data_IF_641316787322
#
_entry.id   IF_641316787322
#
_cell.length_a   1.000
_cell.length_b   1.000
_cell.length_c   1.000
_cell.angle_alpha   90.00
_cell.angle_beta   90.00
_cell.angle_gamma   90.00
#
_symmetry.space_group_name_H-M   'P 1'
#
loop_
_entity.id
_entity.type
_entity.pdbx_description
1 polymer ?
#
# COMPACT_ATOMS: atom_id res chain seq x y z
N UNK A 1 -2.82 -4.01 10.69
CA UNK A 1 -4.44 -4.22 10.24
C UNK A 1 -5.04 -4.47 11.75
N UNK A 2 -5.42 -5.17 12.44
CA UNK A 2 -6.15 -5.54 13.44
C UNK A 2 -6.73 -3.69 14.01
N UNK A 3 -5.78 -3.06 14.64
CA UNK A 3 -6.15 -2.06 15.37
C UNK A 3 -6.77 -1.30 14.31
N UNK A 4 -6.29 -0.37 13.07
CA UNK A 4 -7.34 0.23 12.27
C UNK A 4 -8.46 -0.64 11.72
N UNK A 5 -8.64 -1.37 11.85
CA UNK A 5 -10.28 -2.50 11.60
C UNK A 5 -11.20 -1.83 13.14
N UNK A 6 -10.61 -2.07 13.82
CA UNK A 6 -10.94 -1.85 15.60
C UNK A 6 -11.77 -0.27 15.49
N UNK A 7 -10.38 0.60 15.14
CA UNK A 7 -10.89 1.78 15.18
C UNK A 7 -11.92 2.19 14.51
N UNK A 8 -12.09 1.81 13.03
CA UNK A 8 -12.71 2.16 11.64
C UNK A 8 -14.20 1.52 13.24
N UNK A 9 -14.62 0.21 13.16
CA UNK A 9 -15.32 -0.68 13.98
C UNK A 9 -16.12 0.93 15.50
N UNK A 10 -15.01 1.26 15.86
CA UNK A 10 -15.37 2.24 16.86
C UNK A 10 -15.99 3.46 16.23
N UNK A 11 -15.29 3.64 15.03
CA UNK A 11 -16.32 5.25 14.87
C UNK A 11 -17.59 5.13 14.01
N UNK A 12 -17.63 3.87 13.22
CA UNK A 12 -19.01 3.55 12.80
C UNK A 12 -19.85 3.48 14.50
N UNK A 13 -19.72 2.95 15.51
CA UNK A 13 -20.47 2.50 16.19
C UNK A 13 -20.83 4.06 16.62
N UNK A 14 -20.15 5.21 16.91
CA UNK A 14 -20.71 6.41 17.13
C UNK A 14 -21.28 7.53 15.71
N UNK A 15 -21.35 6.49 14.81
CA UNK A 15 -22.09 7.58 13.76
C UNK A 15 -21.42 7.69 12.34
N UNK A 16 -19.52 7.47 12.50
CA UNK A 16 -18.63 8.60 11.97
C UNK A 16 -18.68 7.11 10.81
N UNK A 17 -18.53 7.57 10.00
CA UNK A 17 -18.24 6.81 8.23
C UNK A 17 -16.82 7.17 7.73
N UNK A 18 -16.43 8.06 8.19
CA UNK A 18 -14.68 8.57 7.82
C UNK A 18 -14.12 7.53 6.92
N UNK A 19 -13.66 6.42 7.86
CA UNK A 19 -12.06 5.28 7.65
C UNK A 19 -12.88 4.70 6.51
N UNK A 20 -12.66 4.57 5.47
CA UNK A 20 -12.60 3.37 4.32
C UNK A 20 -12.33 1.65 5.01
N UNK A 21 -12.79 0.76 3.90
CA UNK A 21 -12.77 -0.10 4.39
C UNK A 21 -11.23 -0.81 4.22
N UNK A 22 -10.77 -2.06 5.00
CA UNK A 22 -9.22 -2.30 4.57
C UNK A 22 -8.98 -3.08 3.80
N UNK A 23 -10.02 -3.41 2.83
CA UNK A 23 -9.81 -3.60 1.34
C UNK A 23 -9.04 -2.50 0.74
N UNK A 24 -9.61 -2.06 0.80
CA UNK A 24 -9.68 -0.31 -0.46
C UNK A 24 -8.16 0.15 0.14
N UNK A 25 -7.80 0.19 1.41
CA UNK A 25 -6.08 0.58 1.87
C UNK A 25 -5.21 -0.39 1.01
N UNK A 26 -6.08 -1.94 1.08
CA UNK A 26 -4.95 -2.69 0.19
C UNK A 26 -4.42 -2.81 -0.93
N UNK A 27 -6.01 -2.50 -1.78
CA UNK A 27 -5.74 -1.99 -3.37
C UNK A 27 -4.59 -0.85 -3.41
N UNK A 28 -4.91 0.12 -2.27
CA UNK A 28 -4.33 1.62 -2.76
C UNK A 28 -2.82 1.23 -2.22
N UNK A 29 -2.39 0.10 -1.46
CA UNK A 29 -0.95 -0.06 -1.34
C UNK A 29 -0.52 -0.91 -2.27
N UNK A 30 -1.28 -1.71 -2.80
CA UNK A 30 -0.75 -2.93 -4.33
C UNK A 30 -0.37 -1.51 -5.28
N UNK A 31 -1.19 -0.68 -5.50
CA UNK A 31 -0.76 0.63 -6.71
C UNK A 31 0.30 1.02 -5.93
N UNK A 32 1.17 0.92 -5.09
CA UNK A 32 2.18 1.53 -4.67
C UNK A 32 3.30 0.57 -4.70
N UNK A 33 3.10 -0.45 -5.39
CA UNK A 33 4.37 -1.45 -5.06
C UNK A 33 5.09 -1.97 -6.62
N UNK A 34 6.12 -1.54 -6.72
CA UNK A 34 6.42 -1.80 -7.83
C UNK A 34 6.22 -3.69 -8.47
N UNK A 35 6.48 -3.49 -9.65
CA UNK A 35 5.83 -4.67 -10.30
C UNK A 35 7.28 -5.87 -9.50
N UNK A 36 6.14 -6.95 -9.29
CA UNK A 36 6.46 -8.28 -8.05
C UNK A 36 7.95 -9.12 -9.24
N UNK A 37 8.24 -9.31 -10.45
CA UNK A 37 9.02 -9.31 -11.12
C UNK A 37 10.55 -8.53 -11.16
N UNK A 38 10.47 -7.47 -10.79
CA UNK A 38 11.54 -6.56 -10.29
C UNK A 38 12.09 -7.03 -8.91
N UNK A 39 11.09 -7.48 -8.14
CA UNK A 39 11.82 -7.66 -6.69
C UNK A 39 11.87 -8.94 -6.25
N UNK A 40 13.14 -8.93 -5.89
CA UNK A 40 13.58 -10.22 -5.16
C UNK A 40 14.20 -10.23 -3.68
N UNK A 41 12.98 -11.29 -2.79
CA UNK A 41 13.50 -11.35 -1.71
C UNK A 41 13.85 -12.60 -1.56
N UNK A 42 15.00 -12.42 -0.53
CA UNK A 42 15.98 -14.00 0.39
C UNK A 42 15.77 -13.68 1.87
N UNK A 43 16.03 -14.79 2.37
CA UNK A 43 16.20 -15.10 4.29
C UNK A 43 16.89 -13.40 4.01
N UNK A 44 17.97 -13.44 3.91
CA UNK A 44 19.04 -12.28 4.42
C UNK A 44 19.30 -11.45 3.44
N UNK A 45 18.02 -10.80 2.48
CA UNK A 45 18.01 -9.82 1.60
C UNK A 45 17.17 -9.82 0.84
N UNK A 46 16.73 -8.20 0.56
CA UNK A 46 16.41 -7.81 -0.66
C UNK A 46 16.23 -7.31 -1.45
N UNK A 47 16.16 -7.16 -2.60
CA UNK A 47 16.88 -6.37 -3.81
C UNK A 47 15.76 -5.65 -4.72
N UNK A 48 15.83 -4.73 -5.46
CA UNK A 48 14.87 -4.02 -6.75
C UNK A 48 15.79 -3.69 -7.56
N UNK A 49 15.56 -3.68 -8.96
CA UNK A 49 16.40 -2.97 -10.23
C UNK A 49 15.56 -1.41 -9.97
N UNK A 50 17.17 -1.05 -9.83
CA UNK A 50 17.08 0.37 -9.76
C UNK A 50 16.58 1.29 -10.37
N UNK A 51 16.17 0.87 -12.21
CA UNK A 51 15.93 1.37 -13.23
C UNK A 51 14.04 1.53 -13.11
N UNK A 52 13.69 0.22 -12.70
CA UNK A 52 12.27 -0.22 -12.17
C UNK A 52 11.39 0.57 -11.16
N UNK A 53 12.56 0.57 -10.05
CA UNK A 53 12.36 1.80 -9.24
C UNK A 53 11.85 2.89 -9.74
N UNK A 54 13.06 3.87 -10.23
CA UNK A 54 13.03 5.47 -10.95
C UNK A 54 11.81 5.28 -11.56
N UNK A 55 11.23 4.52 -12.62
CA UNK A 55 10.50 4.56 -13.23
C UNK A 55 9.40 4.30 -12.43
N UNK A 56 8.86 3.65 -11.48
CA UNK A 56 7.53 3.49 -10.92
C UNK A 56 7.75 5.06 -10.07
N UNK A 57 8.60 5.62 -9.41
CA UNK A 57 8.48 6.58 -8.36
C UNK A 57 8.05 8.25 -9.96
N UNK A 58 8.93 8.13 -10.81
CA UNK A 58 8.25 9.12 -11.39
C UNK A 58 7.30 8.89 -12.05
N UNK A 59 6.62 7.57 -12.19
CA UNK A 59 5.29 7.61 -12.39
C UNK A 59 3.96 8.24 -11.69
N UNK A 60 4.40 7.61 -10.50
CA UNK A 60 3.79 8.29 -9.02
C UNK A 60 3.66 9.81 -8.96
N UNK A 61 4.70 10.31 -9.86
CA UNK A 61 4.84 12.16 -9.16
C UNK A 61 3.96 12.29 -10.84
N UNK A 62 4.19 11.96 -11.38
CA UNK A 62 3.39 11.92 -12.47
C UNK A 62 1.87 11.68 -12.78
N UNK A 63 1.75 11.38 -11.52
CA UNK A 63 -0.12 11.41 -11.38
C UNK A 63 -1.00 11.88 -10.61
N UNK A 64 -0.30 12.81 -10.08
CA UNK A 64 -0.77 14.12 -9.60
C UNK A 64 -1.98 15.24 -10.52
#
# INVERSE_FOLDING_TARGET
KNQYMHLRKCLIKKGCRLLPFYKQIGQAKEECYPDKSNIKIINTSAKVNLQSLLNHTTNRLLMI
#
